data_IF_990911779873
#
_entry.id   IF_990911779873
#
_cell.length_a   1.000
_cell.length_b   1.000
_cell.length_c   1.000
_cell.angle_alpha   90.00
_cell.angle_beta   90.00
_cell.angle_gamma   90.00
#
_symmetry.space_group_name_H-M   'P 1'
#
loop_
_entity.id
_entity.type
_entity.pdbx_description
1 polymer ?
#
# COMPACT_ATOMS: atom_id res chain seq x y z
N UNK A 1 -24.09 -14.85 -4.20
CA UNK A 1 -23.51 -13.99 -3.23
C UNK A 1 -23.40 -12.49 -2.72
N UNK A 2 -23.97 -11.94 -1.87
CA UNK A 2 -24.45 -10.50 -1.34
C UNK A 2 -23.01 -9.76 -0.87
N UNK A 3 -22.81 -8.90 -1.77
CA UNK A 3 -21.60 -7.99 -1.57
C UNK A 3 -21.87 -7.08 -0.32
N UNK A 4 -20.85 -6.72 0.58
CA UNK A 4 -20.94 -6.03 1.56
C UNK A 4 -20.72 -4.37 1.19
N UNK A 5 -22.40 -3.86 0.84
CA UNK A 5 -21.80 -2.33 0.50
C UNK A 5 -21.25 -1.22 1.42
N UNK A 6 -21.11 -1.37 2.65
CA UNK A 6 -20.42 -0.58 3.55
C UNK A 6 -18.87 -0.80 3.40
N UNK A 7 -18.38 -1.71 3.05
CA UNK A 7 -17.08 -1.61 2.71
C UNK A 7 -16.62 -1.63 0.82
N UNK A 8 -17.83 -1.15 0.13
CA UNK A 8 -17.69 -0.68 -1.72
C UNK A 8 -17.28 0.86 -1.20
N UNK A 9 -16.42 1.50 -1.87
CA UNK A 9 -16.00 2.55 -1.85
C UNK A 9 -15.73 2.86 -3.70
N UNK A 10 -16.04 4.37 -4.05
CA UNK A 10 -16.01 4.98 -5.26
C UNK A 10 -14.96 5.58 -5.33
N UNK A 11 -13.65 5.23 -6.12
CA UNK A 11 -12.54 5.68 -6.41
C UNK A 11 -12.71 6.57 -7.62
N UNK A 12 -12.76 8.11 -8.53
CA UNK A 12 -12.74 8.33 -9.33
C UNK A 12 -11.32 8.83 -9.73
N UNK A 13 -10.62 8.02 -10.92
CA UNK A 13 -9.50 8.32 -11.20
C UNK A 13 -9.65 9.09 -12.58
N UNK A 14 -8.57 10.25 -12.65
CA UNK A 14 -8.24 10.47 -13.75
C UNK A 14 -9.44 12.37 -14.30
N UNK A 15 -8.26 13.17 -14.49
CA UNK A 15 -8.59 14.32 -14.34
C UNK A 15 -9.95 14.92 -15.38
N UNK A 16 -10.24 13.99 -16.19
CA UNK A 16 -11.59 14.38 -17.25
C UNK A 16 -12.63 13.50 -16.64
N UNK A 17 -12.82 12.88 -15.22
CA UNK A 17 -13.24 11.87 -14.64
C UNK A 17 -14.86 12.68 -14.27
N UNK A 18 -15.82 12.30 -14.78
CA UNK A 18 -17.04 13.27 -15.05
C UNK A 18 -18.13 12.60 -13.40
N UNK A 19 -17.29 12.16 -12.51
CA UNK A 19 -17.86 11.68 -11.26
C UNK A 19 -19.03 11.27 -11.22
N UNK A 20 -19.40 10.29 -11.83
CA UNK A 20 -20.93 9.61 -12.08
C UNK A 20 -21.53 8.73 -10.85
N UNK A 21 -22.64 9.08 -10.03
CA UNK A 21 -22.68 8.14 -9.64
C UNK A 21 -23.35 7.23 -9.24
N UNK A 22 -22.49 5.85 -8.95
CA UNK A 22 -22.67 4.75 -8.66
C UNK A 22 -24.09 4.07 -7.39
N UNK A 23 -24.64 3.32 -7.88
CA UNK A 23 -24.93 2.31 -6.78
C UNK A 23 -25.38 0.76 -7.18
N UNK A 24 -25.25 -0.25 -5.55
CA UNK A 24 -25.28 -1.42 -5.49
C UNK A 24 -26.50 -1.34 -5.46
N UNK A 25 -27.24 -1.87 -5.73
CA UNK A 25 -28.76 -2.46 -5.93
C UNK A 25 -29.33 -0.54 -5.59
N UNK A 26 -30.26 -0.49 -4.77
CA UNK A 26 -30.93 0.63 -4.70
C UNK A 26 -29.91 1.97 -3.95
N UNK A 27 -29.06 1.19 -3.28
CA UNK A 27 -28.14 2.25 -2.60
C UNK A 27 -27.06 2.84 -3.30
N UNK A 28 -26.75 4.31 -3.13
CA UNK A 28 -25.65 4.80 -3.43
C UNK A 28 -24.40 4.46 -3.12
N UNK A 29 -23.38 4.08 -3.77
CA UNK A 29 -21.51 4.12 -3.24
C UNK A 29 -21.26 5.50 -3.15
N UNK A 30 -20.54 5.42 -1.73
CA UNK A 30 -19.92 6.43 -1.36
C UNK A 30 -18.48 6.72 -2.05
N UNK A 31 -18.28 7.51 -2.72
CA UNK A 31 -16.85 8.03 -3.08
C UNK A 31 -16.16 8.69 -2.23
N UNK A 32 -14.71 8.21 -2.32
CA UNK A 32 -13.55 8.02 -1.56
C UNK A 32 -12.16 8.82 -2.48
N UNK A 33 -11.49 10.03 -1.92
CA UNK A 33 -10.41 9.73 -2.51
C UNK A 33 -8.63 9.00 -2.74
N UNK A 34 -9.38 8.11 -1.56
CA UNK A 34 -8.17 7.14 -1.62
C UNK A 34 -8.90 5.92 -1.14
N UNK A 35 -8.74 4.77 -1.90
CA UNK A 35 -8.93 3.88 -1.04
C UNK A 35 -8.12 2.33 -1.50
N UNK A 36 -7.87 1.67 -0.51
CA UNK A 36 -7.14 0.53 -0.23
C UNK A 36 -7.40 -0.95 -0.21
N UNK A 37 -6.82 -1.59 -1.21
CA UNK A 37 -7.43 -2.67 -1.31
C UNK A 37 -5.93 -3.91 -1.43
N UNK A 38 -6.35 -4.75 -1.20
CA UNK A 38 -4.70 -5.93 -1.06
C UNK A 38 -3.66 -5.30 -0.21
N UNK A 39 -3.96 -4.31 0.41
CA UNK A 39 -2.61 -3.58 1.61
C UNK A 39 -1.85 -2.32 0.82
N UNK A 40 -2.60 -2.55 -0.87
CA UNK A 40 -2.13 -1.26 -2.01
C UNK A 40 -3.13 -0.14 -1.56
N UNK A 41 -2.48 1.14 -0.99
CA UNK A 41 -3.12 2.58 -1.48
C UNK A 41 -3.25 3.02 -2.66
N UNK A 42 -4.05 3.36 -3.08
CA UNK A 42 -4.50 4.12 -4.54
C UNK A 42 -5.54 5.66 -4.25
N UNK A 43 -5.09 6.48 -4.67
CA UNK A 43 -5.35 7.86 -4.86
C UNK A 43 -6.03 8.37 -5.91
N UNK A 44 -6.95 9.35 -6.60
CA UNK A 44 -7.46 9.58 -7.42
C UNK A 44 -6.96 10.02 -8.33
N UNK A 45 -5.45 10.53 -8.40
CA UNK A 45 -4.44 10.62 -8.88
C UNK A 45 -3.81 10.36 -9.82
N UNK A 46 -3.44 9.14 -8.82
CA UNK A 46 -2.41 7.84 -8.99
C UNK A 46 -1.22 8.21 -8.29
N UNK A 47 -1.04 9.12 -7.54
CA UNK A 47 0.17 9.63 -6.75
C UNK A 47 0.70 8.04 -5.57
N UNK A 48 1.70 7.18 -6.25
CA UNK A 48 2.18 6.59 -5.63
C UNK A 48 3.66 6.63 -4.18
N UNK A 49 3.58 8.37 -4.14
CA UNK A 49 4.10 8.71 -3.09
C UNK A 49 3.84 8.18 -1.48
N UNK A 50 2.36 8.14 -1.35
CA UNK A 50 1.85 7.82 -0.28
C UNK A 50 2.00 6.20 -0.14
N UNK A 51 2.04 5.50 -1.09
CA UNK A 51 1.64 4.23 -0.93
C UNK A 51 3.18 3.64 -0.72
N UNK A 52 4.07 4.31 -1.30
CA UNK A 52 5.39 4.24 -0.80
C UNK A 52 6.11 4.47 0.33
N UNK A 53 5.39 5.81 0.97
CA UNK A 53 5.49 6.42 2.19
C UNK A 53 4.93 4.91 3.28
N UNK A 54 3.78 4.39 3.36
CA UNK A 54 3.27 3.27 3.94
C UNK A 54 4.08 1.92 3.62
N UNK A 55 4.29 2.16 2.31
CA UNK A 55 5.28 0.66 2.41
C UNK A 55 6.59 0.51 3.75
N UNK A 56 6.87 1.69 3.47
CA UNK A 56 8.38 1.85 4.08
C UNK A 56 8.39 2.12 5.20
N UNK A 57 7.24 2.71 6.12
CA UNK A 57 6.50 2.90 7.23
C UNK A 57 6.70 1.61 8.02
N UNK A 58 5.60 0.57 7.30
CA UNK A 58 5.29 -0.65 7.82
C UNK A 58 6.57 -2.05 7.82
N UNK A 59 7.47 -1.41 6.82
CA UNK A 59 9.22 -1.89 6.76
C UNK A 59 9.77 -1.71 8.07
N UNK A 60 9.85 -0.42 8.14
CA UNK A 60 10.66 0.26 9.34
C UNK A 60 10.14 -0.34 10.95
N UNK A 61 8.41 -0.07 10.74
CA UNK A 61 7.97 -1.24 12.18
C UNK A 61 8.61 -2.40 12.54
N UNK A 62 8.57 -3.30 10.87
CA UNK A 62 8.65 -4.68 11.31
C UNK A 62 10.49 -4.65 11.36
N UNK A 63 11.09 -3.69 10.72
CA UNK A 63 12.65 -3.75 11.22
C UNK A 63 13.14 -3.37 12.56
N UNK A 64 12.06 -2.40 13.31
CA UNK A 64 12.23 -1.73 14.42
C UNK A 64 11.60 -3.05 15.43
N UNK A 65 10.97 -3.83 14.81
CA UNK A 65 10.40 -5.15 15.78
C UNK A 65 11.35 -6.19 16.30
N UNK A 66 12.21 -6.86 14.83
CA UNK A 66 13.54 -7.51 14.72
C UNK A 66 14.89 -6.99 15.51
N UNK A 67 14.95 -5.41 15.56
CA UNK A 67 16.02 -4.72 16.40
C UNK A 67 15.83 -4.99 18.13
N UNK A 68 14.37 -4.71 18.27
CA UNK A 68 14.11 -4.89 19.66
C UNK A 68 13.72 -6.71 20.65
N UNK A 69 13.30 -7.39 19.36
CA UNK A 69 12.65 -8.66 19.84
C UNK A 69 14.02 -9.79 19.73
N UNK A 70 15.00 -9.69 18.78
CA UNK A 70 15.85 -11.07 18.35
C UNK A 70 17.08 -10.59 19.28
N UNK A 71 17.67 -11.33 20.21
CA UNK A 71 18.96 -11.35 21.10
C UNK A 71 20.31 -11.73 20.31
N UNK A 72 19.51 -12.96 19.01
CA UNK A 72 20.95 -13.31 18.47
C UNK A 72 21.33 -12.18 17.78
N UNK A 73 22.96 -12.10 17.75
CA UNK A 73 23.47 -10.78 16.87
C UNK A 73 24.18 -11.52 15.65
N UNK A 74 23.83 -12.63 15.13
CA UNK A 74 24.14 -13.57 14.08
C UNK A 74 23.68 -12.75 12.79
N UNK A 75 24.80 -12.32 11.77
CA UNK A 75 24.45 -11.44 10.57
C UNK A 75 23.45 -12.64 9.53
N UNK A 76 23.38 -14.04 9.36
CA UNK A 76 22.77 -14.49 8.89
C UNK A 76 21.18 -14.93 9.20
N UNK A 77 21.28 -14.80 10.45
CA UNK A 77 19.31 -14.75 11.10
C UNK A 77 18.69 -13.68 10.97
N UNK A 78 19.67 -12.46 10.95
CA UNK A 78 19.06 -10.94 10.59
C UNK A 78 18.85 -10.74 9.51
N UNK A 79 19.89 -11.49 8.57
CA UNK A 79 19.48 -11.35 7.19
C UNK A 79 18.34 -12.08 6.88
N UNK A 80 18.37 -13.48 7.18
CA UNK A 80 17.09 -14.14 7.45
C UNK A 80 15.82 -13.35 7.47
N UNK A 81 15.64 -12.99 8.70
CA UNK A 81 14.04 -12.37 9.02
C UNK A 81 13.94 -10.83 8.46
N UNK A 82 15.03 -10.50 8.00
CA UNK A 82 14.85 -9.22 7.09
C UNK A 82 14.52 -9.24 5.66
N UNK A 83 14.88 -10.79 4.93
CA UNK A 83 14.32 -11.06 4.13
C UNK A 83 12.79 -11.39 3.91
N UNK A 84 12.42 -12.11 4.72
CA UNK A 84 11.21 -12.87 5.46
C UNK A 84 10.02 -12.41 5.72
N UNK A 85 10.66 -11.12 6.59
CA UNK A 85 9.59 -9.76 7.13
C UNK A 85 9.20 -8.96 6.53
N UNK A 86 10.65 -8.12 6.35
CA UNK A 86 10.46 -7.07 5.74
C UNK A 86 10.68 -6.93 4.37
N UNK A 87 11.21 -7.49 4.03
CA UNK A 87 11.66 -7.08 2.26
C UNK A 87 10.05 -8.05 1.29
N UNK A 88 9.04 -8.62 2.26
CA UNK A 88 7.68 -8.83 1.20
C UNK A 88 7.09 -7.38 1.19
N UNK A 89 7.11 -6.62 2.63
CA UNK A 89 6.44 -5.24 2.77
C UNK A 89 7.06 -4.21 1.36
N UNK A 90 8.22 -4.50 1.26
CA UNK A 90 8.61 -3.91 0.13
C UNK A 90 8.24 -3.88 -1.37
N UNK A 91 8.37 -5.46 -1.55
CA UNK A 91 8.48 -5.98 -2.79
C UNK A 91 7.09 -6.30 -3.34
N UNK A 92 5.98 -6.16 -2.31
CA UNK A 92 4.46 -6.68 -2.69
C UNK A 92 3.45 -5.46 -3.55
N UNK A 93 3.12 -5.90 -5.07
CA UNK A 93 2.71 -4.93 -5.93
C UNK A 93 3.31 -4.14 -6.56
N UNK A 94 5.03 -4.36 -6.93
CA UNK A 94 5.70 -3.20 -6.96
C UNK A 94 5.67 -2.83 -8.52
N UNK A 95 5.01 -3.68 -8.86
CA UNK A 95 4.54 -3.89 -10.59
C UNK A 95 3.27 -2.13 -10.62
N UNK A 96 2.57 -2.19 -9.76
CA UNK A 96 1.45 -1.33 -9.21
C UNK A 96 1.72 0.12 -8.80
N UNK A 97 2.70 -0.07 -7.93
CA UNK A 97 3.49 1.45 -7.34
C UNK A 97 4.68 1.49 -7.87
N UNK A 98 5.26 0.79 -7.98
CA UNK A 98 7.40 1.01 -8.19
C UNK A 98 7.81 2.00 -8.51
N UNK A 99 8.91 2.49 -7.84
CA UNK A 99 9.20 3.68 -8.50
C UNK A 99 9.56 4.03 -9.76
N UNK A 100 8.66 4.99 -10.75
CA UNK A 100 9.17 4.91 -12.11
C UNK A 100 10.26 5.96 -12.20
N UNK A 101 11.18 6.83 -11.17
CA UNK A 101 12.00 7.71 -11.72
C UNK A 101 12.86 7.44 -9.97
N UNK A 102 14.45 7.46 -11.35
CA UNK A 102 15.54 7.15 -9.84
C UNK A 102 15.18 7.83 -8.32
N UNK A 103 14.85 9.14 -8.39
CA UNK A 103 14.21 9.70 -7.48
C UNK A 103 13.39 9.46 -6.51
N UNK A 104 12.58 8.66 -6.83
CA UNK A 104 11.59 7.37 -5.97
C UNK A 104 12.28 6.52 -5.41
N UNK A 105 13.49 5.98 -5.77
CA UNK A 105 13.83 4.69 -5.40
C UNK A 105 14.85 5.32 -4.03
N UNK A 106 15.69 6.44 -4.26
CA UNK A 106 16.26 6.75 -2.54
C UNK A 106 15.00 7.04 -1.67
N UNK A 107 13.93 7.06 -2.04
CA UNK A 107 12.93 6.62 -0.51
C UNK A 107 12.89 5.49 0.17
N UNK A 108 13.25 4.65 -0.47
CA UNK A 108 12.83 3.02 -0.56
C UNK A 108 14.55 2.82 0.38
N UNK A 109 15.14 3.01 -0.14
CA UNK A 109 16.61 3.38 0.65
C UNK A 109 16.99 3.77 2.50
#
# INVERSE_FOLDING_TARGET
MKCNKTKCKVLHVGRRNPKHDYRLGEERIESSPEEKDLEVLIDEKLDMSRQRAFAAQKANCVLGSIKRGVTSRSREVILLLCSALVRPHLEYCIQLWGPQYRRDMELLE
#
